data_IF_824988585724
#
_entry.id   IF_824988585724
#
_cell.length_a   1.000
_cell.length_b   1.000
_cell.length_c   1.000
_cell.angle_alpha   90.00
_cell.angle_beta   90.00
_cell.angle_gamma   90.00
#
_symmetry.space_group_name_H-M   'P 1'
#
loop_
_entity.id
_entity.type
_entity.pdbx_description
1 polymer ?
#
# COMPACT_ATOMS: atom_id res chain seq x y z
N UNK A 1 -7.22 -9.87 30.39
CA UNK A 1 -6.18 -9.35 28.80
C UNK A 1 -6.95 -8.55 28.54
N UNK A 2 -5.74 -7.45 28.14
CA UNK A 2 -6.21 -6.09 27.28
C UNK A 2 -6.57 -6.60 25.85
N UNK A 3 -7.36 -5.67 25.21
CA UNK A 3 -8.06 -5.50 23.95
C UNK A 3 -7.30 -4.79 23.02
N UNK A 4 -6.45 -5.79 22.10
CA UNK A 4 -6.10 -5.35 20.83
C UNK A 4 -7.14 -5.13 19.35
N UNK A 5 -6.81 -4.07 19.34
CA UNK A 5 -7.31 -4.04 17.82
C UNK A 5 -6.33 -3.86 16.79
N UNK A 6 -6.64 -3.99 15.33
CA UNK A 6 -6.16 -3.37 13.98
C UNK A 6 -6.75 -1.79 13.98
N UNK A 7 -5.31 -1.34 14.01
CA UNK A 7 -5.56 0.84 13.41
C UNK A 7 -5.16 0.57 12.65
N UNK A 8 -4.27 0.59 11.82
CA UNK A 8 -3.50 1.08 10.83
C UNK A 8 -2.39 0.48 9.92
N UNK A 9 -2.21 -0.03 9.09
CA UNK A 9 -0.39 0.50 8.13
C UNK A 9 -0.33 1.76 7.70
N UNK A 10 0.52 1.54 8.40
CA UNK A 10 2.00 3.22 8.36
C UNK A 10 2.90 3.10 7.05
N UNK A 11 3.04 3.95 6.24
CA UNK A 11 3.35 3.88 5.01
C UNK A 11 4.55 5.11 4.85
N UNK A 12 5.60 5.46 4.59
CA UNK A 12 6.84 6.60 4.24
C UNK A 12 6.83 6.42 2.74
N UNK A 13 6.83 7.81 2.35
CA UNK A 13 6.97 8.28 0.91
C UNK A 13 7.64 9.25 0.61
N UNK A 14 8.83 9.53 -0.19
CA UNK A 14 9.31 10.49 -0.85
C UNK A 14 7.94 12.02 -1.13
N UNK A 15 7.04 10.97 -1.85
CA UNK A 15 5.72 11.89 -2.24
C UNK A 15 4.78 11.29 -1.76
N UNK A 16 4.18 11.37 -0.87
CA UNK A 16 2.94 11.03 0.06
C UNK A 16 1.71 11.37 -1.06
N UNK A 17 1.51 12.34 -1.93
CA UNK A 17 0.55 12.70 -2.62
C UNK A 17 0.23 11.64 -4.54
N UNK A 18 1.40 11.35 -4.10
CA UNK A 18 1.71 10.35 -5.40
C UNK A 18 1.54 8.82 -5.03
N UNK A 19 1.94 8.68 -3.57
CA UNK A 19 1.46 7.19 -3.11
C UNK A 19 0.08 7.11 -2.98
N UNK A 20 -0.41 8.00 -2.66
CA UNK A 20 -2.57 8.24 -2.45
C UNK A 20 -2.73 8.11 -4.09
N UNK A 21 -2.54 8.74 -4.87
CA UNK A 21 -3.02 8.84 -6.60
C UNK A 21 -2.76 7.28 -7.06
N UNK A 22 -1.79 6.59 -6.79
CA UNK A 22 -1.10 5.32 -7.01
C UNK A 22 -2.46 4.16 -6.22
N UNK A 23 -2.80 4.33 -5.06
CA UNK A 23 -3.82 3.35 -4.48
C UNK A 23 -5.43 4.04 -5.24
N UNK A 24 -5.44 5.42 -5.28
CA UNK A 24 -6.52 5.73 -6.14
C UNK A 24 -7.02 5.15 -7.32
N UNK A 25 -6.24 5.41 -8.36
CA UNK A 25 -5.86 4.81 -9.58
C UNK A 25 -6.16 3.31 -10.07
N UNK A 26 -5.43 2.74 -8.25
CA UNK A 26 -4.86 1.03 -9.10
C UNK A 26 -6.08 0.41 -8.02
N UNK A 27 -6.45 0.49 -6.84
CA UNK A 27 -7.64 0.19 -6.22
C UNK A 27 -9.01 0.49 -5.90
N UNK A 28 -8.96 1.85 -6.39
CA UNK A 28 -10.05 2.27 -5.86
C UNK A 28 -9.89 2.92 -4.63
N UNK A 29 -8.92 3.43 -3.92
CA UNK A 29 -8.88 3.61 -2.60
C UNK A 29 -9.86 5.16 -2.21
N UNK A 30 -10.76 5.53 -1.28
CA UNK A 30 -11.00 6.35 -0.96
C UNK A 30 -9.01 7.24 -0.42
N UNK A 31 -8.90 8.34 -0.84
CA UNK A 31 -8.07 9.12 -0.11
C UNK A 31 -8.40 10.40 -0.24
N UNK A 32 -7.72 11.09 1.30
CA UNK A 32 -8.26 11.88 1.92
C UNK A 32 -6.48 12.68 1.98
N UNK A 33 -6.53 13.80 1.75
CA UNK A 33 -5.09 14.86 1.76
C UNK A 33 -5.90 15.93 2.83
N UNK A 34 -4.80 16.23 3.27
CA UNK A 34 -4.69 18.08 3.98
C UNK A 34 -3.05 18.00 4.25
N UNK A 35 -2.86 18.94 5.27
CA UNK A 35 -1.96 19.34 5.75
C UNK A 35 -1.46 18.82 7.40
N UNK A 36 -0.46 18.53 7.54
CA UNK A 36 0.03 18.38 9.36
C UNK A 36 -0.33 19.93 9.80
N UNK A 37 -0.71 19.85 11.25
CA UNK A 37 -0.72 21.01 11.84
C UNK A 37 0.16 21.59 12.18
N UNK A 38 -0.04 22.62 12.95
CA UNK A 38 1.40 23.20 13.36
C UNK A 38 1.63 22.68 15.23
N UNK A 39 2.48 22.52 15.26
CA UNK A 39 3.11 21.34 16.29
C UNK A 39 3.17 20.12 16.21
N UNK A 40 2.35 19.49 15.44
CA UNK A 40 3.12 18.61 15.17
C UNK A 40 4.91 18.06 14.42
N UNK A 41 4.85 16.72 14.41
CA UNK A 41 6.08 16.47 13.83
C UNK A 41 6.35 16.66 12.12
N UNK A 42 5.40 17.17 11.54
CA UNK A 42 5.41 17.59 10.15
C UNK A 42 4.56 18.70 9.65
N UNK A 43 4.91 19.79 10.45
CA UNK A 43 3.84 20.74 10.12
C UNK A 43 3.84 21.51 9.21
N UNK A 44 2.71 21.78 8.44
CA UNK A 44 3.00 22.12 6.28
C UNK A 44 3.11 20.77 5.51
N UNK A 45 3.43 19.78 5.86
CA UNK A 45 3.61 18.66 4.96
C UNK A 45 2.46 18.32 4.93
N UNK A 46 2.08 18.08 3.74
CA UNK A 46 0.94 16.91 3.22
C UNK A 46 1.03 15.73 3.87
N UNK A 47 -0.10 15.61 4.34
CA UNK A 47 -0.73 13.93 4.62
C UNK A 47 -1.61 13.81 4.41
N UNK A 48 -1.66 12.36 3.84
CA UNK A 48 -2.40 11.48 3.43
C UNK A 48 -3.01 10.20 4.11
N UNK A 49 -4.24 9.99 4.05
CA UNK A 49 -4.93 9.35 4.74
C UNK A 49 -5.99 8.03 3.91
N UNK A 50 -5.80 7.43 4.24
CA UNK A 50 -6.17 6.02 2.52
C UNK A 50 -7.49 5.00 3.37
N UNK A 51 -8.38 4.82 2.80
CA UNK A 51 -9.13 3.10 3.08
C UNK A 51 -9.00 1.79 1.82
N UNK A 52 -7.89 1.55 2.24
CA UNK A 52 -7.87 0.34 0.82
C UNK A 52 -8.05 -0.64 1.80
N UNK A 53 -9.17 -1.69 0.34
CA UNK A 53 -10.14 -2.81 0.97
C UNK A 53 -10.47 -2.93 2.01
N UNK A 54 -10.89 -1.59 2.57
CA UNK A 54 -11.38 -1.20 4.34
C UNK A 54 -10.85 -1.33 5.26
N UNK A 55 -9.22 -1.04 4.96
CA UNK A 55 -8.75 -0.69 5.91
C UNK A 55 -7.55 0.18 6.19
N UNK A 56 -7.49 0.94 7.11
CA UNK A 56 -6.63 2.71 7.28
C UNK A 56 -5.38 2.15 7.05
N UNK A 57 -4.75 3.47 5.81
CA UNK A 57 -3.55 3.09 5.33
C UNK A 57 -3.22 4.89 5.28
N UNK A 58 -2.06 5.12 6.45
CA UNK A 58 -1.26 6.68 6.30
C UNK A 58 -0.16 6.21 5.28
N UNK A 59 -0.02 7.74 5.08
CA UNK A 59 1.20 7.72 4.55
C UNK A 59 2.13 9.28 4.79
N UNK A 60 3.25 9.04 5.34
CA UNK A 60 4.27 10.18 6.35
C UNK A 60 4.90 10.49 4.49
N UNK A 61 5.47 12.05 4.88
CA UNK A 61 6.76 12.09 4.25
C UNK A 61 7.97 11.42 5.57
N UNK A 62 8.88 11.94 4.66
CA UNK A 62 9.76 11.49 5.14
C UNK A 62 10.44 12.27 6.73
N UNK A 63 11.40 11.44 7.35
CA UNK A 63 11.02 11.87 9.05
C UNK A 63 11.87 12.90 9.29
N UNK A 64 11.40 14.20 9.56
CA UNK A 64 12.08 15.53 9.78
C UNK A 64 13.77 15.80 10.64
N UNK A 65 14.19 14.83 11.36
CA UNK A 65 15.48 14.74 12.41
C UNK A 65 15.75 13.84 12.09
N UNK A 66 14.92 12.13 11.96
CA UNK A 66 15.94 10.79 11.36
C UNK A 66 16.31 10.56 10.42
N UNK A 67 17.49 9.90 9.95
CA UNK A 67 18.24 9.46 9.07
C UNK A 67 16.94 8.05 8.41
N UNK A 68 16.50 7.91 6.80
CA UNK A 68 15.76 6.99 7.01
C UNK A 68 16.54 6.12 5.91
N UNK A 69 16.26 5.12 5.77
CA UNK A 69 16.70 3.93 4.87
C UNK A 69 16.09 3.56 3.93
N UNK A 70 16.57 3.53 2.55
CA UNK A 70 15.91 2.91 1.56
C UNK A 70 15.04 1.67 1.70
N UNK A 71 13.75 1.69 1.48
CA UNK A 71 13.26 0.49 1.25
C UNK A 71 13.63 -0.61 0.74
N UNK A 72 13.66 -1.99 1.67
CA UNK A 72 14.88 -2.92 1.15
C UNK A 72 13.83 -3.97 -0.48
N UNK A 73 15.08 -4.10 -1.10
CA UNK A 73 14.98 -5.24 -1.93
C UNK A 73 13.85 -6.43 -1.74
N UNK A 74 12.57 -6.75 -2.00
CA UNK A 74 11.54 -7.89 -2.40
C UNK A 74 12.50 -8.81 -3.04
N UNK A 75 12.49 -10.16 -1.79
CA UNK A 75 11.64 -10.65 -0.59
C UNK A 75 12.50 -9.93 0.49
N UNK A 76 12.10 -9.59 1.62
CA UNK A 76 12.67 -9.30 2.55
C UNK A 76 12.46 -10.32 4.08
N UNK A 77 12.90 -10.48 5.07
CA UNK A 77 12.42 -10.36 6.39
C UNK A 77 11.40 -9.04 6.98
N UNK A 78 10.46 -9.67 7.98
CA UNK A 78 9.92 -8.71 8.75
C UNK A 78 8.29 -8.68 7.80
N UNK A 79 7.99 -7.30 8.10
CA UNK A 79 6.97 -6.89 7.49
C UNK A 79 7.27 -6.45 5.81
N UNK A 80 7.08 -7.71 5.34
CA UNK A 80 7.16 -7.83 3.66
C UNK A 80 5.83 -6.83 2.76
N UNK A 81 5.11 -7.62 3.01
CA UNK A 81 3.66 -7.13 1.94
C UNK A 81 2.37 -6.95 2.96
N UNK A 82 1.21 -6.28 2.59
CA UNK A 82 0.02 -6.40 2.63
C UNK A 82 -0.68 -7.36 1.52
N UNK A 83 -1.86 -8.14 1.79
CA UNK A 83 -2.90 -8.34 0.75
C UNK A 83 -4.09 -7.76 0.68
N UNK A 84 -4.86 -8.16 -0.32
CA UNK A 84 -6.03 -7.65 -0.50
C UNK A 84 -6.68 -9.02 -1.23
N UNK A 85 -8.01 -9.33 -1.02
CA UNK A 85 -8.72 -10.23 -1.19
C UNK A 85 -9.63 -9.65 -2.72
N UNK A 86 -9.56 -10.56 -3.82
CA UNK A 86 -10.44 -10.22 -5.06
C UNK A 86 -10.99 -11.59 -5.38
N UNK A 87 -12.23 -11.29 -6.23
CA UNK A 87 -13.16 -12.61 -5.91
C UNK A 87 -12.48 -13.30 -7.59
N UNK A 88 -12.30 -12.30 -8.35
CA UNK A 88 -11.43 -13.21 -9.62
C UNK A 88 -10.37 -12.12 -10.39
N UNK A 89 -9.15 -12.89 -9.72
CA UNK A 89 -7.76 -12.17 -10.36
C UNK A 89 -7.20 -12.09 -11.61
N UNK A 90 -7.59 -12.49 -12.22
CA UNK A 90 -7.46 -12.26 -13.87
C UNK A 90 -8.05 -11.37 -14.19
N UNK A 91 -9.51 -11.10 -13.93
CA UNK A 91 -9.75 -10.09 -14.09
C UNK A 91 -9.16 -8.47 -13.50
N UNK A 92 -9.29 -9.06 -12.30
CA UNK A 92 -8.20 -7.06 -11.66
C UNK A 92 -6.77 -7.69 -12.03
N UNK A 93 -6.06 -8.21 -12.64
CA UNK A 93 -4.84 -8.21 -13.16
C UNK A 93 -5.41 -7.55 -14.47
N UNK A 94 -6.05 -7.51 -15.49
CA UNK A 94 -6.51 -7.22 -16.24
C UNK A 94 -6.77 -5.97 -16.68
N UNK A 95 -7.61 -5.49 -15.44
CA UNK A 95 -7.61 -3.95 -15.09
C UNK A 95 -6.59 -3.08 -14.30
N UNK A 96 -5.89 -3.81 -14.04
CA UNK A 96 -4.85 -3.30 -13.19
C UNK A 96 -3.39 -2.88 -14.30
N UNK A 97 -3.35 -3.74 -15.01
CA UNK A 97 -2.27 -3.82 -16.39
C UNK A 97 -2.96 -2.44 -17.48
N UNK A 98 -4.49 -3.07 -18.01
CA UNK A 98 -4.86 -1.60 -18.65
C UNK A 98 -4.69 -0.06 -17.88
N UNK A 99 -3.97 0.18 -16.37
CA UNK A 99 -3.62 1.32 -15.79
C UNK A 99 -2.47 1.33 -15.54
N UNK A 100 -1.77 0.54 -16.12
CA UNK A 100 0.04 0.75 -16.05
C UNK A 100 0.24 0.46 -14.79
N UNK A 101 -0.18 -0.58 -14.19
CA UNK A 101 0.18 -1.19 -12.96
C UNK A 101 1.32 -2.11 -13.35
N UNK A 102 2.27 -2.82 -12.55
CA UNK A 102 3.62 -3.14 -12.16
C UNK A 102 3.34 -4.70 -11.65
N UNK A 103 2.66 -5.57 -12.51
CA UNK A 103 2.40 -7.06 -12.01
C UNK A 103 3.95 -7.83 -11.42
N UNK A 104 4.44 -7.80 -10.60
CA UNK A 104 6.08 -8.25 -10.20
C UNK A 104 5.58 -9.69 -10.14
N UNK A 105 5.09 -10.38 -9.52
CA UNK A 105 4.59 -12.00 -9.28
C UNK A 105 3.53 -12.43 -9.98
N UNK A 106 3.03 -12.96 -10.41
CA UNK A 106 1.59 -14.22 -10.70
C UNK A 106 1.34 -13.58 -12.04
N UNK A 107 0.24 -14.01 -12.14
CA UNK A 107 -1.03 -14.90 -12.03
C UNK A 107 -0.56 -16.23 -11.37
N UNK A 108 -0.55 -16.59 -10.28
CA UNK A 108 0.10 -18.16 -9.77
C UNK A 108 -0.95 -19.10 -8.57
N UNK A 109 -0.83 -20.46 -9.04
CA UNK A 109 -2.08 -21.11 -8.41
C UNK A 109 -0.57 -21.60 -7.01
N UNK A 110 -1.24 -20.82 -5.90
CA UNK A 110 -0.17 -21.62 -5.18
C UNK A 110 -0.25 -22.66 -4.29
N UNK A 111 -1.57 -22.87 -3.87
CA UNK A 111 -2.21 -24.65 -3.87
C UNK A 111 -3.26 -24.29 -4.69
N UNK A 112 -4.03 -25.66 -4.78
CA UNK A 112 -5.59 -26.11 -5.17
C UNK A 112 -6.40 -25.07 -4.35
N UNK A 113 -7.25 -24.34 -5.27
CA UNK A 113 -8.07 -22.99 -5.14
C UNK A 113 -7.28 -21.73 -4.34
N UNK A 114 -6.25 -21.42 -4.48
CA UNK A 114 -5.78 -20.10 -3.63
C UNK A 114 -4.40 -19.69 -5.15
N UNK A 115 -5.25 -18.65 -5.58
CA UNK A 115 -4.15 -17.67 -6.59
C UNK A 115 -4.16 -16.64 -6.14
N UNK A 116 -2.88 -15.94 -6.69
CA UNK A 116 -2.15 -14.85 -5.87
C UNK A 116 -1.22 -14.20 -7.17
N UNK A 117 -1.33 -13.06 -6.80
CA UNK A 117 -0.14 -12.03 -7.65
C UNK A 117 0.48 -10.65 -6.72
N UNK A 118 1.41 -10.39 -6.96
CA UNK A 118 1.86 -8.90 -6.23
C UNK A 118 1.85 -7.88 -7.55
N UNK A 119 1.51 -6.76 -6.88
CA UNK A 119 1.93 -5.35 -7.64
C UNK A 119 3.02 -4.23 -7.10
N UNK A 120 3.63 -4.12 -7.59
CA UNK A 120 4.76 -3.25 -6.97
C UNK A 120 3.87 -1.78 -6.96
N UNK A 121 4.40 -1.14 -5.95
CA UNK A 121 3.84 0.13 -5.72
C UNK A 121 4.76 1.19 -5.50
N UNK A 122 4.84 2.40 -5.78
CA UNK A 122 5.69 3.54 -5.11
C UNK A 122 6.59 3.01 -3.79
N UNK A 123 7.64 3.33 -4.14
CA UNK A 123 8.82 2.98 -2.73
C UNK A 123 8.90 1.23 -2.35
N UNK A 124 8.97 0.98 -3.62
CA UNK A 124 8.76 -0.89 -4.06
C UNK A 124 8.07 -1.21 -3.29
N UNK A 125 6.72 -0.86 -2.96
CA UNK A 125 6.26 -1.52 -1.47
C UNK A 125 5.30 -2.47 -2.86
N UNK A 126 5.00 -3.46 -2.21
CA UNK A 126 4.28 -4.73 -2.41
C UNK A 126 2.94 -4.96 -2.45
N UNK A 127 1.74 -5.22 -3.31
CA UNK A 127 0.44 -5.50 -2.96
C UNK A 127 -0.07 -6.67 -3.27
N UNK A 128 -0.10 -7.66 -2.17
CA UNK A 128 -0.81 -9.03 -2.90
C UNK A 128 -1.93 -9.10 -3.15
N UNK A 129 -2.39 -10.03 -4.34
CA UNK A 129 -3.70 -9.98 -4.31
C UNK A 129 -3.85 -11.79 -4.36
N UNK A 130 -5.31 -11.64 -3.69
CA UNK A 130 -5.39 -13.32 -3.21
C UNK A 130 -6.78 -13.51 -3.63
N UNK A 131 -6.91 -14.68 -4.30
CA UNK A 131 -8.34 -15.48 -4.65
C UNK A 131 -8.39 -17.00 -4.15
N UNK A 132 -9.46 -17.08 -3.02
CA UNK A 132 -9.75 -18.40 -2.46
C UNK A 132 -10.95 -18.28 -3.07
#
# INVERSE_FOLDING_TARGET
MPDYRYDHIHLRSHDPDAMGSFFEKMFGAEVRRDVYPPGTLYPGQMRVLMKVGGQTVLVAPKHPHDAMTAAPAFPYYGLEHFGLTVTKLDEAIADLRAKGADIAVGPVMRSPGLYLAFVRGPEGIMIELVQR
#
